data_IF_840459336408
#
_entry.id   IF_840459336408
#
_cell.length_a   1.000
_cell.length_b   1.000
_cell.length_c   1.000
_cell.angle_alpha   90.00
_cell.angle_beta   90.00
_cell.angle_gamma   90.00
#
_symmetry.space_group_name_H-M   'P 1'
#
loop_
_entity.id
_entity.type
_entity.pdbx_description
1 polymer ?
#
# COMPACT_ATOMS: atom_id res chain seq x y z
N UNK A 1 19.33 16.34 -19.55
CA UNK A 1 18.53 14.34 -19.09
C UNK A 1 17.71 14.74 -18.05
N UNK A 2 16.59 15.45 -17.76
CA UNK A 2 15.76 15.51 -16.28
C UNK A 2 15.55 13.89 -16.46
N UNK A 3 15.87 12.95 -15.21
CA UNK A 3 15.33 11.63 -14.82
C UNK A 3 14.04 12.13 -14.07
N UNK A 4 12.71 12.27 -14.32
CA UNK A 4 11.81 11.86 -13.74
C UNK A 4 11.55 11.06 -12.57
N UNK A 5 11.77 11.73 -11.49
CA UNK A 5 11.83 10.64 -10.35
C UNK A 5 9.89 10.99 -10.15
N UNK A 6 9.36 10.24 -10.47
CA UNK A 6 7.62 9.83 -9.71
C UNK A 6 8.27 9.08 -7.89
N UNK A 7 8.50 10.07 -7.13
CA UNK A 7 7.93 10.03 -5.65
C UNK A 7 6.88 9.80 -5.46
N UNK A 8 6.38 8.20 -5.41
CA UNK A 8 5.02 7.89 -4.81
C UNK A 8 4.90 7.52 -3.14
N UNK A 9 4.73 9.18 -2.23
CA UNK A 9 4.41 9.24 -1.12
C UNK A 9 3.65 8.92 -0.57
N UNK A 10 3.29 7.78 0.48
CA UNK A 10 1.67 7.41 0.92
C UNK A 10 1.90 8.51 2.25
N UNK A 11 0.90 9.29 2.21
CA UNK A 11 0.63 10.13 3.16
C UNK A 11 -0.34 9.12 3.93
N UNK A 12 -0.58 9.35 5.44
CA UNK A 12 -1.83 9.36 6.12
C UNK A 12 -2.64 9.92 6.07
N UNK A 13 -4.14 9.79 5.85
CA UNK A 13 -5.05 10.61 5.85
C UNK A 13 -6.37 10.03 6.28
N UNK A 14 -7.30 10.48 7.07
CA UNK A 14 -8.90 9.92 8.02
C UNK A 14 -10.06 10.39 7.02
N UNK A 15 -10.46 9.51 6.01
CA UNK A 15 -11.71 10.24 5.78
C UNK A 15 -13.09 10.07 6.76
N UNK A 16 -13.83 10.70 6.98
CA UNK A 16 -15.17 11.00 7.48
C UNK A 16 -16.02 10.97 7.01
N UNK A 17 -16.78 10.08 6.16
CA UNK A 17 -18.36 10.48 5.67
C UNK A 17 -19.30 10.22 6.50
N UNK A 18 -19.87 11.59 6.76
CA UNK A 18 -21.14 11.20 7.23
C UNK A 18 -22.30 10.53 6.28
N UNK A 19 -22.63 9.40 7.20
CA UNK A 19 -23.74 8.63 6.45
C UNK A 19 -25.32 9.70 6.46
N UNK A 20 -25.82 10.08 5.66
CA UNK A 20 -26.78 11.15 5.88
C UNK A 20 -28.01 10.22 4.73
N UNK A 21 -28.64 9.83 5.18
CA UNK A 21 -30.21 9.77 4.28
C UNK A 21 -30.63 10.67 3.47
N UNK A 22 -30.16 11.76 2.86
CA UNK A 22 -31.17 12.34 2.01
C UNK A 22 -30.75 12.64 0.68
N UNK A 23 -31.45 12.00 -0.51
CA UNK A 23 -31.05 11.93 -1.97
C UNK A 23 -30.58 12.98 -2.46
N UNK A 24 -30.37 14.20 -1.94
CA UNK A 24 -29.75 15.38 -2.51
C UNK A 24 -28.19 16.36 -1.67
N UNK A 25 -27.95 15.94 -0.25
CA UNK A 25 -26.72 15.76 0.29
C UNK A 25 -25.54 16.08 -0.53
N UNK A 26 -25.00 17.27 -0.60
CA UNK A 26 -23.52 17.37 -1.65
C UNK A 26 -22.58 16.92 -0.68
N UNK A 27 -22.12 15.67 -0.68
CA UNK A 27 -20.82 14.80 0.08
C UNK A 27 -19.85 15.53 0.12
N UNK A 28 -19.53 16.37 1.18
CA UNK A 28 -18.33 17.16 1.73
C UNK A 28 -17.24 16.34 1.98
N UNK A 29 -15.87 16.30 1.17
CA UNK A 29 -14.77 15.47 1.73
C UNK A 29 -13.45 16.22 2.50
N UNK A 30 -13.58 16.27 3.36
CA UNK A 30 -12.44 17.16 4.18
C UNK A 30 -11.13 16.09 4.22
N UNK A 31 -10.34 16.75 4.20
CA UNK A 31 -8.94 16.13 4.03
C UNK A 31 -7.86 16.85 5.36
N UNK A 32 -7.37 15.86 6.55
CA UNK A 32 -6.34 16.51 7.61
C UNK A 32 -5.48 15.68 7.70
N UNK A 33 -3.86 16.23 7.32
CA UNK A 33 -2.97 15.39 7.07
C UNK A 33 -2.54 15.30 8.49
N UNK A 34 -2.72 13.66 9.02
CA UNK A 34 -2.07 13.84 10.26
C UNK A 34 -0.50 13.75 10.13
N UNK A 35 0.33 13.73 9.05
CA UNK A 35 1.77 13.75 9.19
C UNK A 35 2.52 14.40 7.72
N UNK A 36 3.30 15.99 7.78
CA UNK A 36 3.73 16.37 7.04
C UNK A 36 5.32 15.55 5.93
N UNK A 37 5.06 14.51 6.77
CA UNK A 37 6.33 13.50 5.78
C UNK A 37 5.43 12.19 5.23
N UNK A 38 6.08 11.44 4.03
CA UNK A 38 5.77 10.33 4.37
C UNK A 38 5.54 9.08 5.32
N UNK A 39 4.63 8.13 5.65
CA UNK A 39 4.87 7.12 6.94
C UNK A 39 5.46 6.23 6.89
N UNK A 40 5.76 5.89 5.02
CA UNK A 40 6.54 4.55 4.45
C UNK A 40 7.08 5.67 3.40
N UNK A 41 9.08 5.09 3.46
CA UNK A 41 9.61 5.40 2.54
C UNK A 41 10.32 4.35 1.62
N UNK A 42 10.85 4.73 1.01
CA UNK A 42 11.87 3.42 -0.26
C UNK A 42 13.05 3.28 0.93
N UNK A 43 13.49 1.96 0.81
CA UNK A 43 14.50 1.17 1.81
C UNK A 43 16.06 1.33 0.89
N UNK A 44 17.19 1.69 1.67
CA UNK A 44 18.52 2.04 0.70
C UNK A 44 18.61 0.71 -0.05
N UNK A 45 18.54 -0.25 -0.03
CA UNK A 45 18.80 -1.58 -0.78
C UNK A 45 17.52 -2.37 -0.53
N UNK A 46 17.53 -3.50 -1.03
CA UNK A 46 16.54 -4.49 -0.96
C UNK A 46 15.29 -4.35 -1.74
N UNK A 47 13.89 -5.52 -1.58
CA UNK A 47 12.78 -5.66 -2.41
C UNK A 47 11.69 -3.95 -2.20
N UNK A 48 12.35 -3.15 -1.70
CA UNK A 48 11.80 -1.91 -1.26
C UNK A 48 12.32 -0.88 -1.89
N UNK A 49 13.97 -0.96 -2.58
CA UNK A 49 14.83 -0.40 -3.11
C UNK A 49 14.59 0.67 -3.63
N UNK A 50 13.53 0.55 -5.21
CA UNK A 50 12.96 1.67 -6.02
C UNK A 50 11.90 2.37 -5.46
N UNK A 51 10.95 1.48 -4.53
CA UNK A 51 9.79 2.22 -3.85
C UNK A 51 9.53 1.45 -2.98
N UNK A 52 8.77 2.33 -2.61
CA UNK A 52 7.43 1.74 -1.03
C UNK A 52 6.55 2.28 -1.37
N UNK A 53 5.33 1.87 -2.06
CA UNK A 53 3.80 2.63 -2.44
C UNK A 53 2.72 2.12 -2.30
N UNK A 54 2.08 3.01 -2.72
CA UNK A 54 0.19 2.19 -2.84
C UNK A 54 0.01 1.02 -1.90
N UNK A 55 -0.13 1.43 -0.81
CA UNK A 55 -1.09 0.54 0.59
C UNK A 55 -2.15 0.04 0.48
N UNK A 56 -2.55 -1.31 1.26
CA UNK A 56 -3.33 -1.16 1.73
C UNK A 56 -3.56 -0.66 3.44
N UNK A 57 -4.34 -0.21 4.00
CA UNK A 57 -3.90 -0.10 5.29
C UNK A 57 -5.33 -0.50 6.15
N UNK A 58 -5.59 -1.10 7.42
CA UNK A 58 -6.54 -2.38 7.87
C UNK A 58 -5.76 -1.88 9.79
N UNK A 59 -6.60 -1.79 10.35
CA UNK A 59 -6.67 -1.35 11.66
C UNK A 59 -6.93 -3.10 12.09
N UNK A 60 -6.26 -4.11 13.05
CA UNK A 60 -6.38 -5.26 13.60
C UNK A 60 -5.81 -5.21 15.16
N UNK A 61 -6.30 -5.86 16.08
CA UNK A 61 -5.75 -5.62 17.25
C UNK A 61 -5.23 -4.29 17.91
N UNK A 62 -5.54 -3.17 17.62
CA UNK A 62 -5.62 -2.18 17.93
C UNK A 62 -3.80 -1.23 17.55
N UNK A 63 -3.69 -2.51 16.83
CA UNK A 63 -2.57 -1.70 15.05
C UNK A 63 -2.83 -1.25 13.73
N UNK A 64 -2.48 -0.84 13.28
CA UNK A 64 -2.70 -0.24 11.94
C UNK A 64 -1.38 -1.11 11.21
N UNK A 65 -2.07 -1.63 10.65
CA UNK A 65 -1.39 -2.64 9.22
C UNK A 65 -1.25 -2.03 7.83
N UNK A 66 -0.17 -1.63 7.37
CA UNK A 66 0.10 -1.45 6.00
C UNK A 66 0.72 -2.45 5.37
N UNK A 67 -0.09 -3.19 4.44
CA UNK A 67 0.42 -3.96 3.51
C UNK A 67 0.85 -2.98 2.09
N UNK A 68 2.06 -3.20 1.57
CA UNK A 68 1.98 -2.15 0.57
C UNK A 68 2.90 -2.46 -0.70
N UNK A 69 3.16 -1.96 -1.99
CA UNK A 69 3.82 -2.45 -3.31
C UNK A 69 5.68 -2.28 -2.66
N UNK A 70 6.22 -2.68 -2.67
CA UNK A 70 8.15 -2.89 -2.84
C UNK A 70 8.35 -2.77 -3.95
N UNK A 71 8.98 -2.32 -4.37
CA UNK A 71 10.12 -2.56 -5.45
C UNK A 71 11.15 -2.66 -5.77
N UNK A 72 11.92 -3.16 -6.33
CA UNK A 72 13.64 -3.36 -6.44
C UNK A 72 13.95 -2.54 -7.39
N UNK A 73 15.47 -2.24 -7.76
CA UNK A 73 15.83 -1.63 -8.74
C UNK A 73 15.68 -2.55 -10.44
N UNK A 74 15.33 -3.82 -10.49
CA UNK A 74 15.02 -4.30 -11.22
C UNK A 74 13.24 -4.47 -11.97
N UNK A 75 12.80 -3.76 -11.14
CA UNK A 75 11.63 -3.18 -11.22
C UNK A 75 10.26 -4.62 -10.60
N UNK A 76 10.76 -5.31 -9.81
CA UNK A 76 10.49 -6.79 -9.39
C UNK A 76 9.60 -5.99 -8.41
N UNK A 77 8.20 -6.46 -8.48
CA UNK A 77 7.36 -6.18 -6.90
C UNK A 77 6.63 -6.93 -6.33
N UNK A 78 6.76 -6.71 -5.11
CA UNK A 78 6.45 -7.57 -3.96
C UNK A 78 5.43 -6.68 -2.95
N UNK A 79 4.73 -7.88 -2.18
CA UNK A 79 3.99 -6.88 -1.11
C UNK A 79 4.46 -7.32 0.35
N UNK A 80 5.15 -6.12 0.80
CA UNK A 80 5.89 -5.87 1.84
C UNK A 80 4.70 -5.56 3.41
N UNK A 81 5.29 -5.61 4.47
CA UNK A 81 4.33 -5.82 5.77
C UNK A 81 4.90 -4.60 6.22
N UNK A 82 4.09 -3.74 7.01
CA UNK A 82 4.48 -2.76 7.92
C UNK A 82 3.34 -2.63 8.91
N UNK A 83 3.73 -2.53 10.05
CA UNK A 83 2.29 -2.21 11.54
C UNK A 83 2.99 -0.68 12.25
N UNK A 84 2.06 -0.50 13.25
CA UNK A 84 1.75 0.50 13.90
C UNK A 84 1.00 0.64 14.74
N UNK A 85 1.55 1.35 16.11
CA UNK A 85 0.25 1.17 17.40
C UNK A 85 0.23 2.65 17.32
N UNK A 86 0.44 3.80 16.63
CA UNK A 86 -0.12 5.45 16.28
C UNK A 86 -0.91 5.63 14.97
N UNK A 87 -0.38 4.93 13.64
CA UNK A 87 -0.60 4.86 12.75
C UNK A 87 0.39 6.43 11.77
N UNK A 88 1.74 6.09 12.17
CA UNK A 88 2.22 7.08 11.74
C UNK A 88 3.51 7.10 11.62
N UNK A 89 4.03 6.23 12.90
CA UNK A 89 5.25 5.45 12.55
C UNK A 89 5.20 3.82 12.71
N UNK A 90 5.39 3.81 11.22
CA UNK A 90 5.14 2.25 10.94
C UNK A 90 6.74 1.39 11.10
N UNK A 91 6.50 0.39 11.37
CA UNK A 91 8.23 -1.14 11.65
C UNK A 91 8.02 -1.87 10.64
N UNK A 92 8.63 -1.74 9.54
CA UNK A 92 8.19 -2.52 8.47
C UNK A 92 9.09 -4.30 8.72
N UNK A 93 8.45 -5.51 8.08
CA UNK A 93 8.77 -6.37 7.94
C UNK A 93 10.19 -6.58 7.11
N UNK A 94 11.31 -7.44 7.73
CA UNK A 94 12.32 -7.49 6.98
C UNK A 94 12.51 -8.18 5.10
N UNK A 95 11.10 -9.24 5.44
CA UNK A 95 10.81 -10.04 4.67
C UNK A 95 8.95 -9.50 4.04
N UNK A 96 8.85 -10.07 2.51
CA UNK A 96 7.61 -9.45 1.61
C UNK A 96 6.81 -10.98 2.72
N UNK A 97 5.64 -9.84 2.43
CA UNK A 97 4.63 -11.14 2.59
C UNK A 97 3.92 -12.14 1.63
N UNK A 98 3.88 -11.44 0.53
CA UNK A 98 4.39 -12.02 -0.93
C UNK A 98 4.75 -12.12 -1.91
N UNK A 99 5.32 -12.92 -2.91
CA UNK A 99 6.55 -12.28 -3.70
C UNK A 99 5.92 -13.02 -4.69
N UNK A 100 6.21 -13.06 -6.38
CA UNK A 100 6.02 -13.56 -7.57
C UNK A 100 6.00 -15.04 -7.48
N UNK A 101 5.37 -15.81 -7.74
CA UNK A 101 5.35 -17.26 -8.10
C UNK A 101 4.66 -17.93 -9.09
N UNK A 102 4.12 -17.21 -9.44
CA UNK A 102 3.49 -17.64 -10.53
C UNK A 102 3.36 -17.05 -12.19
N UNK A 103 3.51 -17.52 -13.53
CA UNK A 103 4.20 -17.37 -14.43
C UNK A 103 3.48 -15.94 -14.73
N UNK A 104 2.29 -15.43 -14.40
CA UNK A 104 1.26 -14.30 -14.78
C UNK A 104 2.12 -13.19 -13.81
N UNK A 105 2.33 -13.18 -12.53
CA UNK A 105 3.54 -12.44 -11.94
C UNK A 105 5.01 -12.51 -12.54
N UNK A 106 5.58 -13.14 -13.38
CA UNK A 106 6.82 -13.35 -13.69
C UNK A 106 7.54 -12.05 -14.16
N UNK A 107 9.04 -12.24 -13.89
CA UNK A 107 9.53 -10.78 -14.30
C UNK A 107 8.58 -9.40 -14.02
N UNK A 108 7.64 -8.80 -13.30
CA UNK A 108 6.87 -7.79 -13.49
C UNK A 108 6.82 -7.94 -11.38
N UNK A 109 5.45 -8.66 -11.00
CA UNK A 109 5.22 -9.11 -9.76
C UNK A 109 3.98 -8.87 -9.39
N UNK A 110 4.09 -9.05 -8.15
CA UNK A 110 2.80 -8.98 -6.98
C UNK A 110 2.57 -7.27 -6.74
N UNK A 111 1.61 -6.46 -7.18
CA UNK A 111 1.24 -5.15 -7.16
C UNK A 111 -0.14 -4.94 -6.05
N UNK A 112 -0.05 -3.51 -5.60
CA UNK A 112 -1.20 -2.88 -5.48
C UNK A 112 -1.82 -3.73 -4.59
N UNK A 113 -1.66 -3.91 -3.64
CA UNK A 113 -2.46 -4.65 -2.39
C UNK A 113 -3.43 -3.97 -2.06
N UNK A 114 -4.83 -4.83 -2.23
CA UNK A 114 -6.19 -4.29 -1.25
C UNK A 114 -6.41 -5.53 -0.42
N UNK A 115 -7.21 -5.15 1.05
CA UNK A 115 -7.04 -5.62 1.41
C UNK A 115 -8.45 -5.21 2.54
N UNK A 116 -9.69 -6.58 2.62
CA UNK A 116 -10.85 -6.70 3.29
C UNK A 116 -11.44 -7.30 4.68
N UNK A 117 -11.57 -7.42 5.30
CA UNK A 117 -11.84 -8.34 6.53
C UNK A 117 -12.95 -8.82 6.29
N UNK A 118 -13.95 -10.04 6.23
CA UNK A 118 -15.57 -10.48 5.85
C UNK A 118 -15.52 -11.53 7.42
N UNK A 119 -16.20 -11.20 8.30
CA UNK A 119 -16.14 -12.13 9.33
C UNK A 119 -14.60 -11.85 10.22
N UNK A 120 -14.18 -13.15 10.46
CA UNK A 120 -12.51 -13.86 10.62
C UNK A 120 -11.79 -13.56 9.68
N UNK A 121 -11.76 -13.19 8.48
CA UNK A 121 -11.11 -13.56 7.05
C UNK A 121 -10.52 -12.92 6.60
N UNK A 122 -9.01 -12.16 6.48
CA UNK A 122 -8.65 -11.32 5.47
C UNK A 122 -8.75 -11.54 4.02
N UNK A 123 -9.21 -10.86 3.33
CA UNK A 123 -9.50 -11.48 1.70
C UNK A 123 -7.99 -10.52 1.21
N UNK A 124 -6.90 -10.63 0.62
CA UNK A 124 -6.35 -10.05 0.21
C UNK A 124 -6.06 -10.26 -1.53
N UNK A 125 -6.29 -8.99 -2.28
CA UNK A 125 -6.44 -8.93 -3.79
C UNK A 125 -5.14 -8.09 -4.40
N UNK A 126 -4.24 -8.72 -5.33
CA UNK A 126 -3.48 -7.92 -5.73
C UNK A 126 -3.06 -8.16 -7.27
N UNK A 127 -2.74 -7.25 -7.80
CA UNK A 127 -2.43 -7.25 -9.29
C UNK A 127 -1.16 -7.78 -9.72
N UNK A 128 -1.87 -9.15 -10.63
CA UNK A 128 -0.26 -9.92 -11.12
C UNK A 128 0.47 -9.21 -12.31
N UNK A 129 1.30 -9.08 -12.76
CA UNK A 129 1.51 -8.36 -13.73
C UNK A 129 2.94 -9.33 -14.06
N UNK A 130 2.92 -9.30 -15.82
CA UNK A 130 4.33 -10.38 -16.02
C UNK A 130 5.13 -9.43 -17.12
N UNK A 131 5.26 -8.47 -17.26
CA UNK A 131 5.27 -7.31 -18.37
C UNK A 131 5.06 -7.29 -19.94
N UNK A 132 3.99 -8.06 -19.59
CA UNK A 132 3.05 -8.18 -20.87
C UNK A 132 1.32 -7.52 -20.76
N UNK A 133 1.39 -8.84 -19.47
CA UNK A 133 -0.64 -8.46 -18.81
C UNK A 133 -0.18 -8.25 -17.70
N UNK A 134 -1.60 -7.99 -16.87
CA UNK A 134 -1.92 -7.67 -15.51
C UNK A 134 -3.35 -8.37 -15.48
N UNK A 135 -3.41 -9.38 -14.52
CA UNK A 135 -4.54 -9.67 -13.63
C UNK A 135 -4.62 -9.11 -12.33
#
# INVERSE_FOLDING_TARGET
MLRNLLLSSCFACSLIVPYQNARNARVQITVEWSSPTPVISPASSGPASAGAFNPAAIRNDGKTVLLYREQDTAGTSRIGYASSTDSLHFTSSRRPILIPATEYEKDGGVEDPRVLQIGSTYYLTYTGYNKKDAQ
#
